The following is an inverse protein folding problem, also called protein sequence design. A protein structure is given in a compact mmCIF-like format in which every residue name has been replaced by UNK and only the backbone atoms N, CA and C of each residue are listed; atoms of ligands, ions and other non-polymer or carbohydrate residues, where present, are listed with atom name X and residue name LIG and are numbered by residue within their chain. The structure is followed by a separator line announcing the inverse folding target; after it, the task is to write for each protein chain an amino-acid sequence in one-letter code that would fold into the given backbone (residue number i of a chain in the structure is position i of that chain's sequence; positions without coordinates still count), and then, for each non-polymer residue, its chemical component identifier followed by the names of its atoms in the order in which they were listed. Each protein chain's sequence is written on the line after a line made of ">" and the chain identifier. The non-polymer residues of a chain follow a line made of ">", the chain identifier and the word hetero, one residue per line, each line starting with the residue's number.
data_IF_231756123811
#
_entry.id   IF_231756123811
#
_cell.length_a   1.000
_cell.length_b   1.000
_cell.length_c   1.000
_cell.angle_alpha   90.00
_cell.angle_beta   90.00
_cell.angle_gamma   90.00
#
_symmetry.space_group_name_H-M   'P 1'
#
loop_
_entity.id
_entity.type
_entity.pdbx_description
1 polymer ?
#
# COMPACT_ATOMS: atom_id res chain seq x y z
N UNK A 1 -1.87 -0.98 2.16
CA UNK A 1 -3.04 -1.32 1.93
C UNK A 1 -3.52 0.23 2.66
N UNK A 2 -3.85 0.46 3.90
CA UNK A 2 -4.24 2.10 4.49
C UNK A 2 -4.23 3.20 3.79
N UNK A 3 -2.95 3.58 3.10
CA UNK A 3 -3.00 4.68 2.52
C UNK A 3 -3.13 4.62 0.87
N UNK A 4 -3.20 3.17 0.53
CA UNK A 4 -4.21 2.98 -0.77
C UNK A 4 -5.48 3.03 -0.96
N UNK A 5 -6.24 2.99 0.41
CA UNK A 5 -7.45 2.65 0.30
C UNK A 5 -7.93 4.16 0.53
N UNK A 6 -6.76 5.04 1.44
CA UNK A 6 -7.20 6.53 1.52
C UNK A 6 -6.73 7.05 0.57
N UNK A 7 -5.86 6.94 -0.62
CA UNK A 7 -6.05 7.49 -1.54
C UNK A 7 -6.84 7.30 -2.85
N UNK A 8 -7.22 6.14 -2.40
CA UNK A 8 -9.15 5.88 -3.25
C UNK A 8 -10.07 6.60 -2.94
N UNK A 9 -10.13 6.57 -1.48
CA UNK A 9 -10.98 7.51 -1.08
C UNK A 9 -11.29 8.79 -1.61
N UNK A 10 -10.06 9.69 -1.17
CA UNK A 10 -9.86 10.91 -1.77
C UNK A 10 -10.20 11.09 -3.21
N UNK A 11 -9.58 10.32 -4.26
CA UNK A 11 -10.07 10.33 -5.74
C UNK A 11 -11.55 10.11 -5.53
N UNK A 12 -12.29 9.60 -5.00
CA UNK A 12 -13.76 9.30 -4.90
C UNK A 12 -14.39 10.65 -4.69
N UNK A 13 -13.82 10.94 -3.28
CA UNK A 13 -14.67 12.26 -2.50
C UNK A 13 -14.04 13.62 -3.98
N UNK A 14 -13.51 13.39 -4.39
CA UNK A 14 -12.76 14.84 -5.25
C UNK A 14 -13.08 14.73 -6.66
N UNK A 15 -13.42 13.33 -7.50
CA UNK A 15 -13.71 13.30 -9.00
C UNK A 15 -15.04 12.70 -8.82
N UNK A 16 -15.78 12.27 -7.86
CA UNK A 16 -17.32 11.46 -8.21
C UNK A 16 -16.90 10.03 -8.74
N UNK A 17 -17.86 9.57 -8.73
CA UNK A 17 -18.30 8.11 -9.39
C UNK A 17 -18.62 8.03 -9.98
N UNK A 18 -18.16 7.20 -11.49
CA UNK A 18 -17.27 6.99 -11.72
C UNK A 18 -16.27 7.95 -11.64
N UNK A 19 -14.55 7.91 -11.25
CA UNK A 19 -14.05 9.52 -11.17
C UNK A 19 -13.50 9.68 -12.82
N UNK A 20 -13.48 11.18 -12.70
CA UNK A 20 -13.92 12.21 -14.08
C UNK A 20 -12.66 13.25 -13.70
N UNK A 21 -11.15 12.54 -13.83
CA UNK A 21 -10.40 13.28 -13.66
C UNK A 21 -10.01 14.36 -14.77
N UNK A 22 -9.22 15.24 -14.59
CA UNK A 22 -9.11 16.23 -15.15
C UNK A 22 -7.93 16.26 -16.63
N UNK A 23 -8.41 16.43 -18.10
CA UNK A 23 -7.83 16.15 -18.91
C UNK A 23 -6.33 16.93 -18.91
N UNK A 24 -5.73 16.71 -18.96
CA UNK A 24 -3.71 16.88 -18.99
C UNK A 24 -3.52 18.56 -19.35
N UNK A 25 -4.52 19.50 -18.46
CA UNK A 25 -3.17 20.50 -18.06
C UNK A 25 -2.06 20.54 -17.15
N UNK A 26 -1.18 20.64 -16.82
CA UNK A 26 -0.28 21.03 -15.86
C UNK A 26 0.68 19.72 -15.32
N UNK A 27 0.91 19.26 -16.31
CA UNK A 27 2.56 18.38 -16.75
C UNK A 27 3.87 19.17 -16.79
N UNK A 28 3.64 20.23 -15.95
CA UNK A 28 5.16 20.79 -16.33
C UNK A 28 5.86 21.17 -15.04
N UNK A 29 5.28 21.71 -13.60
CA UNK A 29 5.38 21.46 -12.26
C UNK A 29 6.16 20.57 -11.71
N UNK A 30 5.36 19.37 -12.13
CA UNK A 30 5.92 18.07 -11.06
C UNK A 30 7.35 17.66 -11.87
N UNK A 31 7.38 17.58 -13.05
CA UNK A 31 8.80 17.42 -13.76
C UNK A 31 9.51 18.40 -13.56
N UNK A 32 9.50 19.66 -13.38
CA UNK A 32 10.74 20.74 -13.04
C UNK A 32 11.43 20.71 -11.52
N UNK A 33 10.41 20.26 -10.52
CA UNK A 33 10.33 19.89 -9.25
C UNK A 33 11.75 18.71 -9.01
N UNK A 34 11.03 17.16 -9.99
CA UNK A 34 11.97 16.35 -9.70
C UNK A 34 13.03 16.71 -10.44
N UNK A 35 13.33 17.75 -11.69
CA UNK A 35 14.40 17.23 -12.63
C UNK A 35 15.39 18.89 -12.01
N UNK A 36 14.89 19.54 -11.03
CA UNK A 36 15.54 20.50 -10.45
C UNK A 36 16.70 19.93 -8.90
N UNK A 37 15.99 18.73 -8.23
CA UNK A 37 16.45 18.08 -7.28
C UNK A 37 17.48 17.14 -7.69
N UNK A 38 17.74 17.23 -8.94
CA UNK A 38 18.63 15.52 -9.33
C UNK A 38 19.84 15.95 -10.48
N UNK A 39 20.12 17.13 -10.06
CA UNK A 39 20.93 17.83 -10.86
C UNK A 39 22.35 18.02 -9.35
N UNK A 40 22.30 17.53 -8.32
CA UNK A 40 23.15 17.06 -7.71
C UNK A 40 23.96 15.55 -7.63
N UNK A 41 24.88 15.31 -7.84
CA UNK A 41 25.29 13.81 -7.49
C UNK A 41 24.82 12.55 -8.54
N UNK A 42 26.02 12.58 -9.65
CA UNK A 42 25.68 11.41 -10.50
C UNK A 42 26.33 10.57 -10.04
N UNK A 43 26.17 9.63 -9.30
CA UNK A 43 26.61 8.40 -8.26
C UNK A 43 25.78 7.56 -7.85
N UNK A 44 24.23 6.67 -8.10
CA UNK A 44 24.51 5.58 -7.79
C UNK A 44 23.26 5.02 -8.46
N UNK A 45 23.06 3.99 -9.32
CA UNK A 45 22.09 3.34 -10.17
C UNK A 45 20.71 3.19 -9.58
N UNK A 46 20.46 3.68 -8.72
CA UNK A 46 18.87 3.16 -8.42
C UNK A 46 17.20 3.60 -9.01
N UNK A 47 17.47 4.18 -9.75
CA UNK A 47 16.56 5.30 -10.51
C UNK A 47 15.96 4.80 -11.66
N UNK A 48 15.88 3.42 -12.09
CA UNK A 48 15.96 2.43 -13.48
C UNK A 48 14.83 1.61 -12.45
N UNK A 49 14.45 0.92 -11.36
CA UNK A 49 12.99 0.37 -11.10
C UNK A 49 12.23 0.40 -11.01
N UNK A 50 11.81 2.62 -10.96
CA UNK A 50 10.99 2.89 -10.64
C UNK A 50 9.92 3.55 -11.32
N UNK A 51 10.87 3.98 -12.40
CA UNK A 51 10.33 4.15 -14.23
C UNK A 51 9.40 3.23 -15.03
N UNK A 52 10.14 1.38 -13.94
CA UNK A 52 9.72 0.60 -14.77
C UNK A 52 8.52 -0.34 -14.04
N UNK A 53 8.09 0.62 -13.32
CA UNK A 53 7.08 -0.11 -12.20
C UNK A 53 6.08 1.14 -12.61
N UNK A 54 6.11 2.20 -13.29
CA UNK A 54 5.05 3.00 -13.18
C UNK A 54 4.59 2.89 -14.58
N UNK A 55 3.08 1.70 -14.51
CA UNK A 55 2.42 1.69 -15.54
C UNK A 55 2.08 2.93 -15.79
N UNK A 56 1.21 3.08 -16.97
CA UNK A 56 1.00 4.52 -17.34
C UNK A 56 -0.55 5.08 -16.76
N UNK A 57 -0.92 4.76 -15.54
CA UNK A 57 -1.96 5.15 -14.53
C UNK A 57 -1.13 6.41 -13.58
N UNK A 58 -1.85 7.69 -13.56
CA UNK A 58 -1.65 8.46 -12.51
C UNK A 58 -2.12 8.30 -11.04
N UNK A 59 -3.66 7.90 -11.64
CA UNK A 59 -4.54 7.72 -9.91
C UNK A 59 -4.98 5.97 -9.53
N UNK A 60 -4.84 5.59 -8.34
CA UNK A 60 -5.11 4.54 -7.81
C UNK A 60 -6.33 3.92 -8.69
N UNK A 61 -7.18 4.88 -8.68
CA UNK A 61 -8.53 4.05 -9.63
C UNK A 61 -8.15 3.93 -10.37
N UNK A 62 -7.07 4.52 -11.23
CA UNK A 62 -7.16 3.76 -12.87
C UNK A 62 -6.17 2.32 -12.59
N UNK A 63 -5.16 2.08 -11.42
CA UNK A 63 -4.29 0.97 -11.38
C UNK A 63 -5.44 -0.33 -10.57
N UNK A 64 -6.54 0.23 -10.34
CA UNK A 64 -7.25 -0.73 -9.57
C UNK A 64 -8.16 -1.74 -11.45
N UNK A 65 -8.62 -0.69 -12.08
CA UNK A 65 -9.65 -0.77 -13.42
C UNK A 65 -8.65 -1.35 -13.97
N UNK A 66 -6.89 -1.72 -14.55
CA UNK A 66 -6.03 -2.14 -15.18
C UNK A 66 -6.17 -3.67 -14.58
N UNK A 67 -6.37 -4.02 -13.43
CA UNK A 67 -6.63 -5.02 -12.49
C UNK A 67 -8.23 -6.10 -12.48
N UNK A 68 -8.48 -5.35 -14.07
CA UNK A 68 -10.22 -6.04 -14.10
C UNK A 68 -11.29 -6.16 -13.56
N UNK A 69 -11.03 -5.02 -12.46
CA UNK A 69 -12.17 -5.12 -11.34
C UNK A 69 -13.35 -3.81 -12.10
N UNK A 70 -14.71 -4.24 -11.57
CA UNK A 70 -15.66 -3.06 -11.77
C UNK A 70 -15.68 -1.66 -11.19
N UNK A 71 -16.16 -0.86 -11.59
CA UNK A 71 -16.20 0.68 -10.88
C UNK A 71 -17.02 0.05 -9.27
N UNK A 72 -17.38 -0.51 -9.71
CA UNK A 72 -18.46 -0.63 -7.85
C UNK A 72 -17.65 -1.85 -6.80
N UNK A 73 -16.71 -2.43 -7.43
CA UNK A 73 -16.00 -3.20 -6.77
C UNK A 73 -14.67 -2.18 -6.35
N UNK A 74 -14.45 -1.34 -7.26
CA UNK A 74 -13.32 -0.61 -6.81
C UNK A 74 -13.06 0.06 -5.70
N UNK A 75 -14.52 0.58 -5.63
CA UNK A 75 -15.21 2.00 -4.47
C UNK A 75 -14.99 0.88 -3.61
N UNK A 76 -15.24 -0.03 -2.86
CA UNK A 76 -15.30 -1.12 -1.58
C UNK A 76 -13.42 -1.06 -1.61
N UNK A 77 -12.64 -1.02 -2.09
CA UNK A 77 -11.53 -0.86 -1.89
C UNK A 77 -10.57 0.42 -0.85
N UNK A 78 -11.69 1.76 -1.47
CA UNK A 78 -11.94 2.61 -0.09
C UNK A 78 -11.96 2.33 1.16
N UNK A 79 -12.37 1.34 1.71
CA UNK A 79 -12.18 0.37 2.99
C UNK A 79 -11.18 -0.29 2.92
N UNK A 80 -10.30 -0.39 4.18
CA UNK A 80 -9.15 -1.01 4.19
C UNK A 80 -8.98 -2.67 4.40
N UNK A 81 -10.47 -3.01 5.12
CA UNK A 81 -10.60 -4.03 5.66
C UNK A 81 -11.16 -5.01 4.21
N UNK A 82 -11.62 -4.21 3.37
CA UNK A 82 -12.23 -5.20 1.71
C UNK A 82 -11.06 -5.55 1.39
N UNK A 83 -9.73 -5.45 1.29
CA UNK A 83 -8.43 -5.75 0.59
C UNK A 83 -8.17 -6.83 1.48
N UNK A 84 -8.23 -6.52 2.95
CA UNK A 84 -7.87 -7.97 3.54
C UNK A 84 -8.58 -9.15 3.04
N UNK A 85 -9.64 -9.22 2.84
CA UNK A 85 -10.78 -10.12 2.31
C UNK A 85 -10.52 -10.49 0.80
N UNK A 86 -10.17 -9.62 0.02
CA UNK A 86 -10.36 -9.77 -1.72
C UNK A 86 -8.54 -10.50 -2.05
N UNK A 87 -7.77 -9.92 -1.25
CA UNK A 87 -6.34 -10.38 -2.17
C UNK A 87 -5.89 -11.76 -1.42
N UNK A 88 -5.96 -11.73 -0.01
CA UNK A 88 -5.40 -12.67 0.27
C UNK A 88 -6.10 -14.58 -0.19
N UNK A 89 -7.26 -14.72 -0.27
CA UNK A 89 -7.85 -16.04 -1.06
C UNK A 89 -7.34 -16.09 -2.37
N UNK A 90 -7.38 -14.54 -3.18
CA UNK A 90 -6.88 -14.48 -4.68
C UNK A 90 -5.31 -15.19 -4.48
N UNK A 91 -4.41 -14.83 -4.03
CA UNK A 91 -3.36 -14.87 -3.50
C UNK A 91 -3.14 -16.29 -3.25
N UNK A 92 -3.60 -16.95 -2.68
CA UNK A 92 -3.72 -18.40 -2.51
C UNK A 92 -3.75 -19.50 -3.56
N UNK A 93 -5.01 -19.24 -4.17
CA UNK A 93 -4.93 -19.50 -5.45
C UNK A 93 -4.01 -19.61 -6.52
N UNK A 94 -3.84 -18.19 -6.58
CA UNK A 94 -2.46 -18.05 -7.58
C UNK A 94 -1.03 -18.84 -7.36
N UNK A 95 -1.06 -19.16 -5.86
CA UNK A 95 0.01 -20.19 -5.39
C UNK A 95 -0.04 -21.68 -5.58
N UNK A 96 -1.33 -22.16 -5.12
CA UNK A 96 -1.95 -23.23 -5.83
C UNK A 96 -1.98 -23.68 -7.25
N UNK A 97 -2.51 -22.69 -8.21
CA UNK A 97 -1.80 -23.16 -9.18
C UNK A 97 -0.61 -22.92 -9.97
N UNK A 98 0.47 -22.36 -9.60
CA UNK A 98 1.72 -21.98 -9.42
C UNK A 98 2.79 -23.79 -8.89
N UNK A 99 1.64 -24.44 -8.29
CA UNK A 99 2.03 -25.75 -7.65
C UNK A 99 3.03 -25.60 -6.63
N UNK A 100 2.91 -25.19 -5.67
CA UNK A 100 3.38 -24.88 -4.26
C UNK A 100 3.21 -25.69 -3.28
N UNK A 101 4.23 -26.34 -2.87
CA UNK A 101 4.14 -27.52 -1.99
C UNK A 101 4.02 -26.96 -0.80
N UNK A 102 3.06 -26.07 -0.24
CA UNK A 102 2.62 -25.27 1.00
C UNK A 102 1.86 -26.21 1.80
N UNK A 103 1.46 -25.93 2.99
CA UNK A 103 0.48 -26.36 4.08
C UNK A 103 -0.67 -25.37 3.99
N UNK A 104 -1.11 -25.05 3.67
CA UNK A 104 -2.58 -23.97 3.36
C UNK A 104 -3.07 -23.95 4.77
N UNK A 105 -2.91 -24.98 5.62
CA UNK A 105 -3.62 -25.02 6.89
C UNK A 105 -3.13 -24.42 7.94
N UNK A 106 -1.80 -23.47 7.93
CA UNK A 106 -1.04 -22.74 8.60
C UNK A 106 -1.19 -21.25 8.01
N UNK A 107 -2.15 -20.97 6.70
CA UNK A 107 -2.06 -19.98 6.28
C UNK A 107 -3.19 -19.37 7.60
N UNK A 108 -2.38 -17.51 7.18
CA UNK A 108 -3.10 -16.77 8.03
C UNK A 108 -3.31 -14.97 7.71
N UNK A 109 -3.80 -14.30 8.62
CA UNK A 109 -3.98 -12.84 8.14
C UNK A 109 -3.16 -12.03 9.49
N UNK A 110 -2.32 -10.79 8.93
CA UNK A 110 -1.20 -10.52 10.27
C UNK A 110 -1.94 -9.37 10.90
N UNK A 111 -3.35 -9.02 10.83
CA UNK A 111 -3.59 -7.60 11.34
C UNK A 111 -4.09 -8.34 12.18
N UNK A 112 -5.09 -7.22 13.22
CA UNK A 112 -5.90 -7.25 14.29
C UNK A 112 -6.96 -8.32 13.96
N UNK A 113 -7.78 -8.05 12.79
CA UNK A 113 -8.74 -9.19 12.20
C UNK A 113 -8.47 -10.35 12.19
N UNK A 114 -7.41 -10.96 12.98
CA UNK A 114 -6.99 -12.04 12.91
C UNK A 114 -6.49 -11.89 14.54
N UNK A 115 -7.81 -12.53 15.36
CA UNK A 115 -7.43 -12.44 16.95
C UNK A 115 -6.53 -13.40 17.61
N UNK A 116 -6.24 -14.65 16.46
CA UNK A 116 -5.26 -15.73 17.40
C UNK A 116 -3.69 -14.67 17.22
N UNK A 117 -3.14 -14.62 16.29
CA UNK A 117 -2.43 -13.83 15.84
C UNK A 117 -2.33 -12.65 16.35
N UNK A 118 -2.74 -11.31 17.00
CA UNK A 118 -2.91 -10.70 17.22
C UNK A 118 -2.56 -10.66 19.26
N UNK A 119 -3.29 -11.59 19.31
CA UNK A 119 -3.20 -12.29 20.70
C UNK A 119 -1.48 -12.91 21.34
N UNK A 120 -0.78 -13.34 19.79
CA UNK A 120 0.47 -13.71 19.84
C UNK A 120 1.21 -12.55 19.86
N UNK A 121 0.86 -11.66 19.20
CA UNK A 121 1.82 -10.34 18.87
C UNK A 121 1.57 -9.55 20.26
N UNK A 122 0.34 -9.66 20.90
CA UNK A 122 0.11 -9.02 22.37
C UNK A 122 1.15 -9.65 23.16
N UNK A 123 1.20 -10.75 23.30
CA UNK A 123 2.18 -11.64 24.35
C UNK A 123 3.71 -11.82 23.93
N UNK A 124 4.10 -11.44 22.45
CA UNK A 124 5.21 -11.34 22.48
C UNK A 124 5.81 -9.93 22.86
N UNK A 125 4.77 -8.79 22.81
CA UNK A 125 5.05 -7.92 22.93
C UNK A 125 5.59 -7.27 24.54
N UNK A 126 4.61 -7.61 25.33
CA UNK A 126 4.26 -8.22 26.94
C UNK A 126 5.69 -8.77 27.53
N UNK A 127 6.35 -9.79 26.65
CA UNK A 127 7.06 -10.51 26.93
C UNK A 127 8.79 -9.51 26.98
N UNK A 128 8.92 -9.30 25.58
CA UNK A 128 10.24 -7.95 25.22
C UNK A 128 9.83 -6.75 26.36
N UNK A 129 8.86 -6.10 26.45
CA UNK A 129 8.88 -5.29 27.45
C UNK A 129 9.18 -5.21 28.86
N UNK A 130 9.00 -6.73 29.42
CA UNK A 130 9.27 -7.22 30.74
C UNK A 130 10.61 -7.77 31.00
N UNK A 131 11.10 -7.81 29.52
CA UNK A 131 13.02 -8.30 29.88
C UNK A 131 13.25 -6.89 29.47
N UNK A 132 12.85 -5.59 29.63
CA UNK A 132 13.39 -4.12 29.24
C UNK A 132 13.98 -4.30 27.86
N UNK A 133 13.11 -4.54 26.96
CA UNK A 133 13.29 -4.62 25.36
C UNK A 133 12.78 -3.45 24.58
N UNK A 134 11.65 -3.06 25.44
CA UNK A 134 10.48 -1.87 24.79
C UNK A 134 10.54 -0.91 25.88
N UNK A 135 11.10 0.39 25.03
CA UNK A 135 11.42 1.30 25.89
C UNK A 135 10.77 2.67 25.31
N UNK A 136 9.90 3.53 26.28
CA UNK A 136 9.58 4.61 25.51
C UNK A 136 10.20 6.08 25.86
N UNK A 137 10.64 6.52 24.80
CA UNK A 137 11.88 8.42 24.95
C UNK A 137 12.13 8.69 23.46
N UNK A 138 12.16 10.03 23.89
CA UNK A 138 12.16 10.33 22.22
C UNK A 138 13.76 10.30 21.48
N UNK A 139 13.10 9.98 20.46
CA UNK A 139 14.44 9.91 19.70
C UNK A 139 14.46 10.23 18.14
N UNK A 140 15.51 10.82 17.84
CA UNK A 140 15.33 11.03 16.49
C UNK A 140 15.05 10.11 15.63
N UNK A 141 13.75 10.18 14.57
CA UNK A 141 13.42 9.41 13.74
C UNK A 141 12.82 10.32 12.43
N UNK A 142 12.98 9.22 11.13
CA UNK A 142 12.71 9.61 9.89
C UNK A 142 10.54 10.08 10.20
N UNK A 143 10.56 10.84 9.91
CA UNK A 143 9.14 11.18 9.82
C UNK A 143 8.30 11.78 9.10
N UNK A 144 7.24 11.79 8.88
CA UNK A 144 6.05 12.18 7.22
C UNK A 144 5.14 12.71 7.95
N UNK A 145 5.51 14.66 7.78
CA UNK A 145 4.36 14.97 8.45
C UNK A 145 3.15 14.63 7.55
N UNK A 146 2.50 14.15 6.61
CA UNK A 146 1.32 13.22 5.81
C UNK A 146 0.80 12.03 6.10
N UNK A 147 1.72 11.23 6.84
CA UNK A 147 1.75 9.93 7.53
C UNK A 147 0.88 10.24 8.85
N UNK A 148 1.34 11.22 10.05
CA UNK A 148 0.84 11.45 11.32
C UNK A 148 -0.78 11.86 11.28
#
# INVERSE_FOLDING_TARGET
>A
IKACADKLRREIDTYGFPPVFPAEEETEKEEEQVKELVIKDKAKGKKSKAAAKAGSCKYQWQIMQSLDLSDEEIRQFADADHWLRYFPPLTQQDLMRLGLRVDWRRSFITTDVNPFYDAFVRWQFVRLRERGKVEFGKRYTIFSPRDN
#
